data_IF_256751357961
#
_entry.id   IF_256751357961
#
_cell.length_a   1.000
_cell.length_b   1.000
_cell.length_c   1.000
_cell.angle_alpha   90.00
_cell.angle_beta   90.00
_cell.angle_gamma   90.00
#
_symmetry.space_group_name_H-M   'P 1'
#
loop_
_entity.id
_entity.type
_entity.pdbx_description
1 polymer ?
#
# COMPACT_ATOMS: atom_id res chain seq x y z
N UNK A 1 40.14 -62.41 9.05
CA UNK A 1 40.73 -60.64 8.83
C UNK A 1 39.44 -60.04 8.48
N UNK A 2 38.80 -59.52 9.67
CA UNK A 2 37.56 -58.47 9.33
C UNK A 2 38.33 -56.73 9.42
N UNK A 3 38.13 -56.27 7.74
CA UNK A 3 38.09 -55.19 6.96
C UNK A 3 37.36 -54.07 8.12
N UNK A 4 38.12 -53.42 8.92
CA UNK A 4 37.26 -52.27 9.54
C UNK A 4 36.69 -50.92 8.70
N UNK A 5 35.59 -51.28 7.73
CA UNK A 5 35.44 -50.35 7.07
C UNK A 5 35.18 -48.56 8.04
N UNK A 6 36.55 -48.27 7.45
CA UNK A 6 36.79 -46.47 8.33
C UNK A 6 35.25 -45.88 7.57
N UNK A 7 34.40 -45.74 8.70
CA UNK A 7 33.15 -45.05 8.48
C UNK A 7 33.15 -43.39 8.51
N UNK A 8 34.30 -42.90 8.87
CA UNK A 8 35.00 -41.59 8.47
C UNK A 8 34.34 -40.36 7.52
N UNK A 9 34.71 -41.10 5.87
CA UNK A 9 34.53 -40.79 4.93
C UNK A 9 32.99 -40.22 4.69
N UNK A 10 32.40 -41.09 5.32
CA UNK A 10 30.69 -41.79 5.05
C UNK A 10 30.19 -40.47 5.89
N UNK A 11 30.03 -40.57 7.24
CA UNK A 11 29.51 -39.64 8.23
C UNK A 11 30.41 -37.84 7.93
N UNK A 12 31.16 -37.40 7.59
CA UNK A 12 31.83 -36.41 6.55
C UNK A 12 30.78 -36.12 5.74
N UNK A 13 30.46 -37.05 4.67
CA UNK A 13 29.72 -36.61 3.45
C UNK A 13 28.20 -36.30 4.28
N UNK A 14 27.68 -37.20 5.05
CA UNK A 14 26.31 -37.06 5.78
C UNK A 14 26.29 -35.36 5.97
N UNK A 15 26.83 -35.22 6.98
CA UNK A 15 27.11 -33.76 7.69
C UNK A 15 27.24 -32.75 6.71
N UNK A 16 27.84 -32.98 5.58
CA UNK A 16 28.12 -32.02 4.82
C UNK A 16 26.66 -31.79 3.99
N UNK A 17 25.92 -32.78 3.35
CA UNK A 17 24.50 -32.60 2.90
C UNK A 17 23.61 -32.06 3.99
N UNK A 18 23.57 -32.63 5.09
CA UNK A 18 22.74 -32.00 6.35
C UNK A 18 23.23 -30.14 6.51
N UNK A 19 24.42 -30.09 6.29
CA UNK A 19 24.46 -28.87 6.19
C UNK A 19 23.70 -27.84 5.11
N UNK A 20 24.25 -28.73 3.79
CA UNK A 20 23.74 -28.13 2.49
C UNK A 20 22.10 -27.60 2.97
N UNK A 21 21.50 -28.29 3.35
CA UNK A 21 19.98 -28.63 2.98
C UNK A 21 19.58 -27.60 4.37
N UNK A 22 20.34 -27.24 5.17
CA UNK A 22 19.84 -26.08 6.15
C UNK A 22 20.27 -25.09 6.19
N UNK A 23 21.80 -24.94 5.43
CA UNK A 23 21.95 -23.48 4.80
C UNK A 23 21.02 -23.36 3.65
N UNK A 24 20.95 -24.40 2.86
CA UNK A 24 19.95 -23.71 1.88
C UNK A 24 18.78 -22.96 2.07
N UNK A 25 17.85 -23.41 3.30
CA UNK A 25 16.54 -22.95 3.91
C UNK A 25 16.97 -21.62 4.67
N UNK A 26 18.02 -21.64 5.59
CA UNK A 26 18.32 -20.80 6.07
C UNK A 26 18.99 -19.28 5.20
N UNK A 27 19.62 -19.38 4.37
CA UNK A 27 19.66 -18.24 3.39
C UNK A 27 18.80 -17.86 2.39
N UNK A 28 17.30 -18.69 2.95
CA UNK A 28 16.19 -17.80 2.18
C UNK A 28 15.50 -16.71 3.03
N UNK A 29 16.19 -17.12 4.52
CA UNK A 29 15.46 -16.14 5.49
C UNK A 29 16.34 -15.35 6.47
N UNK A 30 17.50 -15.70 6.29
CA UNK A 30 18.43 -14.82 7.43
C UNK A 30 19.82 -14.63 6.63
N UNK A 31 19.71 -12.88 6.37
CA UNK A 31 20.94 -12.43 6.41
C UNK A 31 22.09 -12.82 7.54
N UNK A 32 22.47 -13.86 7.29
CA UNK A 32 24.03 -13.76 8.07
C UNK A 32 24.71 -15.06 7.18
N UNK A 33 26.18 -14.32 7.01
CA UNK A 33 27.41 -15.08 7.13
C UNK A 33 27.91 -15.62 5.98
N UNK A 34 28.98 -15.18 5.61
CA UNK A 34 30.09 -15.44 4.49
C UNK A 34 30.28 -16.77 4.25
N UNK A 35 30.12 -17.49 2.93
CA UNK A 35 30.51 -18.08 2.18
C UNK A 35 31.32 -17.60 1.49
N UNK A 36 32.75 -18.04 1.33
CA UNK A 36 33.95 -17.50 0.43
C UNK A 36 33.62 -18.59 -0.77
N UNK A 37 32.68 -18.51 -1.93
CA UNK A 37 33.19 -18.96 -3.07
C UNK A 37 32.48 -17.59 -3.61
N UNK A 38 32.44 -17.40 -4.90
CA UNK A 38 33.07 -16.47 -5.64
C UNK A 38 31.19 -16.44 -6.57
N UNK A 39 30.19 -16.34 -5.97
CA UNK A 39 28.99 -16.04 -5.81
C UNK A 39 28.67 -15.06 -4.86
N UNK A 40 28.83 -13.72 -6.04
CA UNK A 40 27.89 -12.55 -4.96
C UNK A 40 26.73 -13.20 -4.87
N UNK A 41 26.58 -13.74 -3.41
CA UNK A 41 25.15 -13.65 -3.00
C UNK A 41 24.54 -12.07 -3.05
N UNK A 42 23.74 -11.52 -3.39
CA UNK A 42 23.03 -9.77 -3.20
C UNK A 42 22.90 -9.99 -1.51
N UNK A 43 22.80 -8.91 -0.99
CA UNK A 43 22.41 -8.73 0.69
C UNK A 43 20.97 -7.98 0.63
N UNK A 44 20.75 -9.34 1.43
CA UNK A 44 19.00 -8.49 1.97
C UNK A 44 18.75 -8.29 3.00
N UNK A 45 18.50 -7.23 3.42
CA UNK A 45 18.19 -6.54 4.90
C UNK A 45 17.23 -5.21 4.56
N UNK A 46 16.12 -5.78 5.13
CA UNK A 46 15.37 -5.13 5.58
C UNK A 46 14.99 -4.32 7.09
N UNK A 47 14.88 -2.94 7.08
CA UNK A 47 14.96 -2.05 8.67
C UNK A 47 13.81 -1.85 8.09
N UNK A 48 12.48 -2.35 9.40
CA UNK A 48 11.22 -1.73 9.99
C UNK A 48 11.21 -0.93 10.93
N UNK A 49 10.27 0.23 10.27
CA UNK A 49 10.63 1.54 11.65
C UNK A 49 9.24 1.53 12.02
N UNK A 50 8.81 2.11 13.20
CA UNK A 50 7.18 1.98 13.88
C UNK A 50 7.27 3.20 14.37
N UNK A 51 6.61 4.43 14.45
CA UNK A 51 6.43 5.68 15.24
C UNK A 51 4.72 5.35 15.86
N UNK A 52 4.89 5.03 17.25
CA UNK A 52 4.27 4.93 18.27
C UNK A 52 4.32 5.14 19.61
N UNK A 53 3.20 5.83 20.12
CA UNK A 53 3.42 6.11 21.48
C UNK A 53 1.95 5.54 22.21
N UNK A 54 2.46 4.72 22.86
CA UNK A 54 0.93 4.09 23.71
C UNK A 54 0.98 4.90 24.60
N UNK A 55 -1.02 5.38 24.71
CA UNK A 55 -1.51 5.92 25.13
C UNK A 55 -1.66 5.22 26.82
N UNK A 56 -1.72 6.32 27.87
CA UNK A 56 -1.99 5.87 29.30
C UNK A 56 -3.29 5.47 29.87
N UNK A 57 -4.18 6.39 28.94
CA UNK A 57 -5.98 6.63 29.15
C UNK A 57 -5.94 6.70 27.94
N UNK A 58 -6.53 5.45 27.18
CA UNK A 58 -7.54 5.56 25.63
C UNK A 58 -8.54 5.79 26.10
N UNK A 59 -9.09 6.94 25.98
CA UNK A 59 -10.84 6.85 26.10
C UNK A 59 -11.73 7.18 24.46
N UNK A 60 -12.74 6.83 24.05
CA UNK A 60 -14.02 7.17 23.03
C UNK A 60 -13.42 8.97 22.62
N UNK A 61 -13.01 8.35 21.20
CA UNK A 61 -11.96 10.01 20.77
C UNK A 61 -11.29 10.22 20.09
N UNK A 62 -10.31 9.41 21.23
CA UNK A 62 -8.61 9.74 21.32
C UNK A 62 -8.49 9.18 19.83
N UNK A 63 -7.00 10.27 19.51
CA UNK A 63 -7.00 9.60 18.70
C UNK A 63 -4.94 9.05 18.65
N UNK A 64 -4.84 8.30 18.55
CA UNK A 64 -3.59 8.12 18.44
C UNK A 64 -2.63 7.94 17.00
N UNK A 65 -1.21 8.62 16.94
CA UNK A 65 -0.92 8.40 15.48
C UNK A 65 -0.24 6.94 15.48
N UNK A 66 -0.04 6.80 14.49
CA UNK A 66 1.07 4.93 14.27
C UNK A 66 0.75 5.23 12.99
N UNK A 67 2.31 5.10 12.93
CA UNK A 67 3.15 4.88 11.13
C UNK A 67 4.33 4.24 11.35
N UNK A 68 3.74 2.91 10.24
CA UNK A 68 4.37 2.10 9.61
C UNK A 68 5.13 2.01 7.95
N UNK A 69 6.77 2.08 8.49
CA UNK A 69 7.65 1.79 7.03
C UNK A 69 8.79 1.04 6.75
N UNK A 70 9.16 0.64 5.98
CA UNK A 70 10.03 -0.52 5.44
C UNK A 70 11.19 0.29 4.82
N UNK A 71 12.14 0.14 4.97
CA UNK A 71 13.25 0.50 4.11
C UNK A 71 14.19 -0.64 3.81
N UNK A 72 14.65 -0.78 2.78
CA UNK A 72 15.36 -1.89 1.78
C UNK A 72 16.65 -1.45 2.12
N UNK A 73 17.58 -2.03 2.93
CA UNK A 73 19.56 -1.42 3.21
C UNK A 73 20.51 -2.54 2.67
N UNK A 74 19.35 -3.72 1.72
CA UNK A 74 20.18 -4.13 0.89
C UNK A 74 20.37 -4.05 0.02
N UNK A 75 21.21 -4.94 -1.03
CA UNK A 75 21.42 -4.64 -2.66
C UNK A 75 20.61 -5.03 -3.67
N UNK A 76 19.38 -6.39 -3.17
CA UNK A 76 18.87 -6.35 -4.05
C UNK A 76 17.40 -5.56 -3.88
N UNK A 77 16.16 -5.85 -4.59
CA UNK A 77 15.29 -5.03 -4.78
C UNK A 77 13.71 -6.11 -4.02
N UNK A 78 13.28 -5.41 -3.44
CA UNK A 78 12.24 -6.57 -2.26
C UNK A 78 11.13 -6.17 -2.47
N UNK A 79 10.41 -7.11 -2.35
CA UNK A 79 8.54 -7.11 -2.28
C UNK A 79 8.41 -7.16 -0.65
N UNK A 80 7.43 -6.24 -0.23
CA UNK A 80 6.82 -5.99 0.62
C UNK A 80 5.23 -6.32 1.36
N UNK A 81 5.09 -6.64 1.84
CA UNK A 81 3.31 -7.44 2.25
C UNK A 81 3.82 -6.66 4.05
N UNK A 82 2.15 -6.51 4.13
CA UNK A 82 1.71 -5.81 5.69
C UNK A 82 0.66 -6.22 5.63
N UNK A 83 0.25 -7.28 6.85
CA UNK A 83 -0.52 -7.38 7.38
C UNK A 83 -1.50 -7.07 9.12
N UNK A 84 -2.11 -6.26 9.10
CA UNK A 84 -2.59 -5.77 10.07
C UNK A 84 -3.40 -6.97 11.23
N UNK A 85 -3.38 -7.23 12.37
CA UNK A 85 -4.37 -7.91 12.68
C UNK A 85 -4.76 -7.09 14.60
N UNK A 86 -6.33 -6.39 14.09
CA UNK A 86 -6.34 -5.65 15.35
C UNK A 86 -6.95 -6.72 16.47
N UNK A 87 -6.90 -6.79 17.54
CA UNK A 87 -7.13 -7.27 18.44
C UNK A 87 -8.00 -6.57 20.00
N UNK A 88 -9.03 -6.76 20.31
CA UNK A 88 -9.49 -6.02 21.88
C UNK A 88 -9.62 -7.38 23.20
N UNK A 89 -8.93 -7.20 24.02
CA UNK A 89 -9.04 -8.10 25.58
C UNK A 89 -10.31 -7.49 26.42
N UNK A 90 -10.36 -7.52 26.91
CA UNK A 90 -11.08 -7.35 28.42
C UNK A 90 -9.96 -6.77 29.32
N UNK A 91 -10.31 -6.49 30.49
CA UNK A 91 -9.65 -5.90 32.11
C UNK A 91 -8.78 -7.84 32.33
N UNK A 92 -9.29 -9.21 32.03
CA UNK A 92 -9.31 -10.34 32.28
C UNK A 92 -8.13 -10.91 31.24
N UNK A 93 -8.23 -10.23 30.09
CA UNK A 93 -7.30 -10.97 29.31
C UNK A 93 -8.38 -11.97 28.23
N UNK A 94 -9.61 -11.83 28.07
CA UNK A 94 -10.35 -12.49 26.92
C UNK A 94 -11.00 -11.49 26.14
N UNK A 95 -10.77 -12.20 24.99
CA UNK A 95 -11.34 -11.64 23.53
C UNK A 95 -12.70 -11.07 23.65
N UNK A 96 -12.71 -9.73 22.92
CA UNK A 96 -13.78 -9.06 23.06
C UNK A 96 -13.77 -8.75 21.70
N UNK A 97 -15.48 -8.79 20.67
CA UNK A 97 -15.60 -8.72 19.19
C UNK A 97 -15.01 -7.38 18.80
N UNK A 98 -15.08 -7.42 17.55
CA UNK A 98 -13.68 -6.12 17.28
C UNK A 98 -15.22 -5.08 16.64
N UNK A 99 -15.88 -5.46 16.35
CA UNK A 99 -17.48 -4.12 16.15
C UNK A 99 -18.89 -5.16 16.89
N UNK A 100 -19.72 -4.31 16.87
CA UNK A 100 -20.81 -4.09 18.05
C UNK A 100 -21.85 -4.87 16.69
N UNK A 101 -23.13 -5.43 16.84
CA UNK A 101 -24.28 -5.90 16.25
C UNK A 101 -24.53 -5.00 15.35
N UNK A 102 -24.13 -3.49 15.41
CA UNK A 102 -24.15 -2.66 14.25
C UNK A 102 -23.30 -2.34 13.10
N UNK A 103 -22.31 -3.43 13.27
CA UNK A 103 -21.37 -3.18 12.59
C UNK A 103 -20.05 -2.27 12.50
N UNK A 104 -20.02 -1.91 13.84
CA UNK A 104 -19.54 -0.05 14.04
C UNK A 104 -18.26 -1.14 15.06
N UNK A 105 -17.13 -0.41 14.65
CA UNK A 105 -15.67 -0.99 15.15
C UNK A 105 -15.20 -0.33 16.23
N UNK A 106 -14.96 -1.34 17.19
CA UNK A 106 -14.22 -0.18 18.45
C UNK A 106 -13.24 0.82 18.64
N UNK A 107 -12.20 0.02 17.36
CA UNK A 107 -11.48 0.77 17.19
C UNK A 107 -11.27 1.41 15.66
N UNK A 108 -11.11 3.03 14.98
CA UNK A 108 -11.21 2.93 13.62
C UNK A 108 -9.81 2.75 13.39
N UNK A 109 -8.81 2.41 12.52
CA UNK A 109 -7.91 2.21 11.61
C UNK A 109 -7.71 3.19 10.79
N UNK A 110 -7.04 4.34 10.56
CA UNK A 110 -6.40 5.11 9.84
C UNK A 110 -5.69 4.90 8.85
N UNK A 111 -5.85 4.43 7.64
CA UNK A 111 -4.54 4.16 6.67
C UNK A 111 -4.20 5.76 6.05
N UNK A 112 -3.02 5.70 5.76
CA UNK A 112 -2.36 7.02 5.11
C UNK A 112 -3.23 7.58 4.34
N UNK A 113 -3.25 8.94 4.05
CA UNK A 113 -3.73 9.56 2.94
C UNK A 113 -2.77 9.22 1.82
N UNK A 114 -3.95 8.61 0.50
CA UNK A 114 -3.69 8.36 -0.72
C UNK A 114 -2.78 6.80 -0.54
N UNK A 115 -2.82 5.96 0.44
CA UNK A 115 -2.45 5.03 0.57
C UNK A 115 -2.82 3.88 -0.40
N UNK A 116 -3.62 3.84 -1.32
CA UNK A 116 -4.25 3.30 -1.85
C UNK A 116 -3.54 3.39 -3.42
N UNK A 117 -2.53 4.68 -3.64
CA UNK A 117 -1.53 4.58 -4.50
C UNK A 117 -0.28 4.18 -4.38
N UNK A 118 0.11 3.35 -3.20
CA UNK A 118 1.12 2.70 -2.42
C UNK A 118 1.14 1.30 -2.50
N UNK A 119 0.10 1.03 -1.45
CA UNK A 119 -0.54 -0.14 -0.97
C UNK A 119 -1.97 -0.78 -1.72
N UNK A 120 -1.29 -2.00 -2.08
CA UNK A 120 -2.32 -2.78 -2.62
C UNK A 120 -3.08 -3.60 -1.41
N UNK A 121 -4.66 -3.95 -1.70
CA UNK A 121 -5.07 -4.35 -0.36
C UNK A 121 -5.27 -5.84 -1.11
N UNK A 122 -5.48 -6.77 -0.39
CA UNK A 122 -5.65 -8.42 -0.55
C UNK A 122 -6.92 -8.73 -0.42
N UNK A 123 -7.67 -8.60 -1.79
CA UNK A 123 -8.79 -9.31 -1.77
C UNK A 123 -9.77 -10.42 -1.32
N UNK A 124 -8.55 -11.37 -0.78
CA UNK A 124 -9.31 -11.92 0.39
C UNK A 124 -9.55 -11.69 1.85
N UNK A 125 -9.20 -10.43 2.24
CA UNK A 125 -9.50 -10.06 3.60
C UNK A 125 -11.46 -10.23 3.97
N UNK A 126 -11.42 -11.41 4.30
CA UNK A 126 -12.49 -11.94 5.41
C UNK A 126 -12.03 -10.91 6.51
N UNK A 127 -13.02 -10.18 6.94
CA UNK A 127 -12.42 -9.06 8.12
C UNK A 127 -12.44 -9.71 9.03
N UNK A 128 -12.67 -10.92 9.38
CA UNK A 128 -12.54 -11.81 10.65
C UNK A 128 -10.75 -12.11 11.09
N UNK A 129 -9.88 -11.82 10.07
CA UNK A 129 -8.94 -12.18 10.35
C UNK A 129 -7.29 -11.18 10.68
N UNK A 130 -7.03 -11.31 9.28
CA UNK A 130 -6.06 -10.27 9.05
C UNK A 130 -6.23 -9.24 7.66
N UNK A 131 -5.70 -7.94 7.95
CA UNK A 131 -5.98 -6.90 6.51
C UNK A 131 -4.59 -6.58 6.16
N UNK A 132 -4.40 -7.62 5.26
CA UNK A 132 -2.88 -7.71 4.43
C UNK A 132 -3.06 -6.56 3.23
N UNK A 133 -1.54 -6.04 3.03
CA UNK A 133 -1.37 -4.73 1.89
C UNK A 133 -0.03 -5.21 1.58
N UNK A 134 0.01 -5.38 0.14
CA UNK A 134 1.06 -5.26 -0.82
C UNK A 134 1.89 -4.00 -1.31
N UNK A 135 3.15 -3.39 -0.57
CA UNK A 135 3.43 -2.40 -1.28
C UNK A 135 3.49 -2.22 -2.92
N UNK A 136 2.90 -1.69 -3.64
CA UNK A 136 2.76 -1.32 -5.33
C UNK A 136 3.95 -2.14 -5.78
N UNK A 137 4.71 -1.38 -5.61
CA UNK A 137 6.45 -1.81 -6.66
C UNK A 137 7.26 -2.48 -5.62
N UNK A 138 8.12 -3.04 -6.46
CA UNK A 138 9.26 -3.20 -5.47
C UNK A 138 10.15 -1.69 -5.35
N UNK A 139 10.79 -2.62 -3.68
CA UNK A 139 11.46 -1.60 -2.97
C UNK A 139 13.15 -1.80 -3.21
N UNK A 140 13.55 -0.99 -4.10
CA UNK A 140 14.92 -0.85 -4.45
C UNK A 140 15.86 -0.13 -3.14
N UNK A 141 17.09 -0.88 -3.40
CA UNK A 141 18.50 -0.65 -2.60
C UNK A 141 17.99 0.85 -2.03
N UNK A 142 18.21 0.76 -0.94
CA UNK A 142 18.12 2.24 -0.20
C UNK A 142 16.44 3.36 0.00
N UNK A 143 15.82 1.97 -0.73
CA UNK A 143 14.39 3.17 -0.32
C UNK A 143 13.38 2.41 0.78
N UNK A 144 12.45 3.68 1.06
CA UNK A 144 11.54 3.47 2.32
C UNK A 144 10.00 3.52 1.36
N UNK A 145 9.09 2.87 2.08
CA UNK A 145 7.74 2.26 1.63
C UNK A 145 6.99 3.88 2.00
N UNK A 146 6.29 3.92 1.42
CA UNK A 146 5.25 4.97 2.16
C UNK A 146 4.44 4.93 3.12
N UNK A 147 4.43 4.90 4.69
CA UNK A 147 3.33 4.80 5.24
C UNK A 147 1.93 4.23 5.12
N UNK A 148 1.73 3.39 5.51
CA UNK A 148 0.49 2.41 5.64
C UNK A 148 -0.84 3.15 6.30
N UNK A 149 -0.11 3.37 7.32
CA UNK A 149 -0.77 3.95 8.58
C UNK A 149 -0.87 5.24 8.96
N UNK A 150 -1.44 6.34 9.18
CA UNK A 150 -1.85 7.31 9.57
C UNK A 150 -1.57 7.14 11.04
N UNK A 151 -2.96 6.63 11.59
CA UNK A 151 -3.27 6.86 13.18
C UNK A 151 -4.64 5.81 13.53
N UNK A 152 -5.02 5.42 14.60
CA UNK A 152 -5.95 4.60 15.52
C UNK A 152 -6.57 5.41 16.15
N UNK A 153 -7.90 5.83 16.11
CA UNK A 153 -9.35 5.72 17.04
C UNK A 153 -9.96 5.76 17.58
N UNK A 154 -10.28 5.44 19.04
CA UNK A 154 -11.29 4.92 19.43
C UNK A 154 -12.73 5.26 19.08
N UNK A 155 -13.23 4.51 18.68
CA UNK A 155 -14.51 5.03 17.91
C UNK A 155 -15.42 5.50 18.91
N UNK A 156 -15.77 6.68 18.86
CA UNK A 156 -16.95 7.34 20.07
C UNK A 156 -17.98 6.87 20.28
N UNK A 157 -18.61 6.28 18.77
CA UNK A 157 -19.97 6.15 18.54
C UNK A 157 -20.06 5.03 18.62
N UNK A 158 -19.08 3.92 19.19
CA UNK A 158 -19.26 2.33 19.64
C UNK A 158 -20.42 2.17 20.81
N UNK A 159 -21.36 1.85 20.40
CA UNK A 159 -22.40 1.43 21.76
C UNK A 159 -21.68 0.35 22.75
N UNK A 160 -20.91 1.06 23.92
CA UNK A 160 -20.63 0.36 24.61
C UNK A 160 -22.19 -0.31 25.79
N UNK A 161 -22.14 -1.62 26.06
CA UNK A 161 -23.37 -2.48 26.86
C UNK A 161 -23.18 -1.49 28.03
N UNK A 162 -23.77 -0.62 28.75
CA UNK A 162 -23.81 0.47 29.47
C UNK A 162 -25.00 -0.14 30.82
N UNK A 163 -24.87 -0.42 31.72
CA UNK A 163 -26.01 -0.12 32.47
C UNK A 163 -25.86 0.50 33.59
N UNK A 164 -26.87 1.43 33.76
CA UNK A 164 -27.06 2.24 35.05
C UNK A 164 -28.15 1.69 35.59
N UNK A 165 -27.78 1.59 37.14
CA UNK A 165 -28.41 1.28 37.98
C UNK A 165 -28.55 2.31 38.87
N UNK A 166 -29.95 2.98 39.28
CA UNK A 166 -30.31 4.01 40.00
C UNK A 166 -31.16 3.78 41.83
N UNK A 167 -30.13 3.88 42.29
CA UNK A 167 -31.23 3.73 43.95
C UNK A 167 -31.74 5.15 44.47
N UNK A 168 -32.82 5.09 44.82
CA UNK A 168 -33.14 6.31 45.24
C UNK A 168 -33.35 5.66 47.21
N UNK A 169 -32.66 6.59 47.99
CA UNK A 169 -32.69 6.67 49.59
C UNK A 169 -34.09 6.79 50.08
N UNK A 170 -34.70 5.93 50.69
CA UNK A 170 -36.19 6.67 51.22
C UNK A 170 -35.99 6.92 52.21
N UNK A 171 -35.23 7.52 52.53
CA UNK A 171 -35.62 8.35 53.80
C UNK A 171 -34.71 10.29 53.38
N UNK A 172 -34.23 9.64 52.64
CA UNK A 172 -32.93 11.37 52.43
C UNK A 172 -33.59 11.75 50.85
N UNK A 173 -34.32 10.93 50.41
CA UNK A 173 -35.27 10.90 48.78
C UNK A 173 -33.63 11.16 47.69
N UNK A 174 -32.99 10.71 48.30
CA UNK A 174 -31.35 11.76 47.25
C UNK A 174 -31.39 9.60 46.18
N UNK A 175 -31.50 10.26 45.22
CA UNK A 175 -31.29 9.71 43.65
C UNK A 175 -29.64 9.09 43.43
N UNK A 176 -29.02 8.21 43.93
CA UNK A 176 -27.51 7.60 43.42
C UNK A 176 -27.89 6.85 42.24
N UNK A 177 -27.00 7.27 40.87
CA UNK A 177 -27.30 6.51 39.63
C UNK A 177 -25.79 5.80 39.97
N UNK A 178 -25.49 4.67 39.82
CA UNK A 178 -24.47 4.03 38.96
C UNK A 178 -24.11 3.46 38.20
N UNK A 179 -23.54 4.21 36.84
CA UNK A 179 -23.25 3.37 35.61
C UNK A 179 -22.55 2.65 35.22
N UNK A 180 -22.16 1.76 35.22
CA UNK A 180 -21.25 0.73 34.57
C UNK A 180 -20.66 0.72 33.31
N UNK A 181 -20.10 0.87 32.96
CA UNK A 181 -19.36 1.03 31.56
C UNK A 181 -19.34 -0.30 31.00
N UNK A 182 -19.62 -0.89 29.65
CA UNK A 182 -19.59 -2.28 29.62
C UNK A 182 -18.00 -2.94 29.21
N UNK A 183 -17.99 -3.91 28.59
CA UNK A 183 -16.87 -4.99 28.90
C UNK A 183 -15.97 -4.41 27.94
N UNK A 184 -15.48 -3.17 27.14
CA UNK A 184 -14.86 -2.21 26.81
C UNK A 184 -13.91 -1.55 27.79
N UNK A 185 -14.53 -1.30 29.30
CA UNK A 185 -13.96 -0.73 29.98
C UNK A 185 -12.81 -1.19 30.59
N UNK A 186 -12.03 -0.62 30.85
CA UNK A 186 -10.66 -1.46 31.50
C UNK A 186 -9.65 -2.01 30.39
N UNK A 187 -10.69 -2.56 28.98
CA UNK A 187 -9.96 -3.30 28.02
C UNK A 187 -8.40 -2.39 27.47
N UNK A 188 -8.30 -3.63 26.59
CA UNK A 188 -6.86 -3.18 26.13
C UNK A 188 -7.37 -3.59 24.27
N UNK A 189 -6.82 -2.70 23.66
CA UNK A 189 -6.57 -2.95 22.31
C UNK A 189 -5.00 -2.93 22.11
N UNK A 190 -4.97 -4.13 20.81
CA UNK A 190 -3.75 -4.27 20.46
C UNK A 190 -4.02 -4.12 18.31
N UNK A 191 -3.51 -3.58 18.26
CA UNK A 191 -2.66 -3.89 16.88
C UNK A 191 -1.46 -3.97 16.29
N UNK A 192 -1.44 -5.50 15.94
CA UNK A 192 -0.21 -5.91 15.31
C UNK A 192 0.32 -5.94 13.99
N UNK A 193 1.12 -5.23 13.46
CA UNK A 193 1.98 -5.60 12.32
C UNK A 193 2.26 -6.34 11.87
N UNK A 194 2.01 -7.71 11.23
CA UNK A 194 3.33 -8.89 10.76
C UNK A 194 3.65 -8.05 9.04
N UNK A 195 5.17 -8.03 9.37
CA UNK A 195 5.51 -7.27 8.18
C UNK A 195 6.11 -8.56 7.32
N UNK A 196 6.09 -9.09 5.97
CA UNK A 196 6.89 -10.01 5.74
C UNK A 196 7.25 -9.46 4.12
N UNK A 197 8.44 -9.77 4.26
CA UNK A 197 9.34 -8.77 3.14
C UNK A 197 10.10 -10.33 2.04
N UNK A 198 10.27 -10.55 0.71
CA UNK A 198 11.04 -11.01 0.16
C UNK A 198 11.46 -10.30 -1.23
N UNK A 199 12.98 -10.85 -1.55
CA UNK A 199 13.33 -11.11 -2.61
C UNK A 199 12.27 -10.61 -3.94
N UNK A 200 11.88 -9.15 -4.45
CA UNK A 200 11.43 -9.09 -5.42
C UNK A 200 11.13 -10.00 -6.56
N UNK A 201 11.95 -10.73 -7.34
CA UNK A 201 11.90 -11.91 -8.01
C UNK A 201 10.99 -13.03 -8.16
N UNK A 202 11.17 -13.35 -6.38
CA UNK A 202 10.83 -14.63 -5.94
C UNK A 202 9.22 -14.55 -5.16
N UNK A 203 8.71 -13.00 -5.15
CA UNK A 203 7.28 -12.77 -4.00
C UNK A 203 6.55 -13.74 -5.27
N UNK A 204 6.22 -14.05 -6.19
CA UNK A 204 5.28 -15.09 -6.64
C UNK A 204 5.59 -15.98 -6.40
N UNK A 205 6.76 -16.84 -6.16
CA UNK A 205 6.90 -18.28 -5.64
C UNK A 205 6.06 -18.30 -4.44
N UNK A 206 6.42 -17.01 -3.81
CA UNK A 206 6.47 -17.71 -2.40
C UNK A 206 4.83 -17.13 -1.81
N UNK A 207 4.45 -16.10 -2.15
CA UNK A 207 3.01 -15.28 -1.76
C UNK A 207 2.30 -15.92 -3.05
N UNK A 208 2.21 -17.49 -3.38
CA UNK A 208 1.09 -17.98 -4.05
C UNK A 208 0.16 -17.75 -3.81
N UNK A 209 -0.98 -17.79 -2.48
CA UNK A 209 -1.96 -17.29 -2.32
C UNK A 209 -1.84 -16.05 -2.36
N UNK A 210 -1.36 -15.12 -2.61
CA UNK A 210 -1.18 -13.66 -3.61
C UNK A 210 -1.77 -13.85 -4.57
N UNK A 211 -1.99 -15.05 -5.38
CA UNK A 211 -3.07 -15.16 -6.53
C UNK A 211 -4.32 -15.73 -6.18
N UNK A 212 -4.97 -14.00 -5.98
CA UNK A 212 -6.33 -14.15 -5.64
C UNK A 212 -7.42 -14.52 -6.96
N UNK A 213 -8.20 -15.35 -5.82
CA UNK A 213 -8.91 -16.02 -6.74
C UNK A 213 -10.30 -15.01 -7.71
N UNK A 214 -10.55 -15.27 -8.67
CA UNK A 214 -11.34 -14.42 -9.85
C UNK A 214 -12.45 -14.40 -9.29
N UNK A 215 -13.22 -13.92 -8.25
CA UNK A 215 -14.36 -13.66 -8.09
C UNK A 215 -14.62 -12.56 -7.90
N UNK A 216 -14.93 -11.27 -8.54
CA UNK A 216 -15.62 -10.16 -8.62
C UNK A 216 -14.70 -8.75 -8.62
N UNK A 217 -14.33 -8.49 -9.81
CA UNK A 217 -13.25 -7.27 -10.05
C UNK A 217 -11.99 -7.49 -9.25
N UNK A 218 -11.36 -8.46 -8.88
CA UNK A 218 -10.20 -7.84 -8.28
C UNK A 218 -9.21 -8.48 -9.42
N UNK A 219 -8.42 -7.99 -9.76
CA UNK A 219 -7.04 -8.05 -10.57
C UNK A 219 -6.23 -8.99 -10.11
N UNK A 220 -5.46 -9.87 -10.33
CA UNK A 220 -4.35 -10.89 -9.40
C UNK A 220 -3.34 -9.61 -9.25
N UNK A 221 -3.27 -9.29 -7.94
CA UNK A 221 -1.57 -8.76 -7.56
C UNK A 221 -1.12 -8.75 -8.14
N UNK A 222 -0.44 -8.01 -9.01
CA UNK A 222 0.68 -8.36 -9.98
C UNK A 222 1.19 -6.67 -9.21
N UNK A 223 2.55 -6.96 -8.46
CA UNK A 223 3.82 -5.92 -7.65
C UNK A 223 3.74 -5.57 -9.19
N UNK A 224 4.29 -3.65 -9.41
CA UNK A 224 4.88 -3.66 -10.71
C UNK A 224 6.22 -3.62 -10.09
N UNK A 225 7.44 -3.42 -11.26
CA UNK A 225 8.37 -3.53 -11.23
C UNK A 225 8.24 -2.41 -11.90
N UNK A 226 9.21 -1.26 -10.98
CA UNK A 226 9.36 0.22 -11.27
C UNK A 226 10.30 0.70 -12.56
N UNK A 227 11.36 -0.07 -12.51
CA UNK A 227 11.82 0.01 -14.20
C UNK A 227 11.07 0.09 -15.33
N UNK A 228 9.83 -0.96 -15.31
CA UNK A 228 8.92 -1.09 -16.31
C UNK A 228 7.73 0.53 -16.41
N UNK A 229 7.71 0.97 -15.32
CA UNK A 229 6.21 2.12 -14.97
C UNK A 229 7.19 3.41 -15.31
N UNK A 230 8.63 3.13 -14.99
CA UNK A 230 9.31 4.53 -15.46
C UNK A 230 8.77 5.53 -16.79
N UNK A 231 8.06 6.62 -15.93
CA UNK A 231 7.80 7.86 -16.95
C UNK A 231 6.80 7.16 -17.62
N UNK A 232 5.57 6.26 -17.25
CA UNK A 232 4.35 5.42 -17.71
C UNK A 232 3.61 6.18 -17.34
N UNK A 233 2.49 6.72 -17.64
CA UNK A 233 1.01 7.42 -17.38
C UNK A 233 0.20 6.27 -16.41
N UNK A 234 -0.51 6.62 -15.15
CA UNK A 234 -1.38 5.78 -14.87
C UNK A 234 -2.40 5.32 -15.90
N UNK A 235 -3.41 4.38 -15.59
CA UNK A 235 -4.65 4.03 -16.25
C UNK A 235 -5.28 5.41 -15.83
N UNK A 236 -5.67 5.85 -16.59
CA UNK A 236 -7.20 7.32 -16.60
C UNK A 236 -7.77 7.34 -17.34
N UNK A 237 -9.21 7.49 -17.37
CA UNK A 237 -10.49 7.84 -17.87
C UNK A 237 -11.00 9.29 -18.04
N UNK A 238 -10.47 9.84 -19.11
CA UNK A 238 -11.51 11.50 -19.12
C UNK A 238 -12.68 11.22 -19.39
N UNK A 239 -13.46 12.16 -19.04
CA UNK A 239 -14.75 11.98 -19.61
C UNK A 239 -15.62 13.65 -19.17
N UNK A 240 -16.63 13.16 -19.31
CA UNK A 240 -17.38 14.67 -19.01
C UNK A 240 -17.20 16.12 -17.30
N UNK A 241 -16.56 14.90 -16.47
CA UNK A 241 -16.45 15.29 -15.20
C UNK A 241 -14.46 15.64 -14.43
N UNK A 242 -13.52 14.75 -15.41
CA UNK A 242 -12.77 14.81 -15.26
C UNK A 242 -11.78 14.90 -16.90
N UNK A 243 -10.39 15.53 -16.59
CA UNK A 243 -9.44 14.99 -17.60
C UNK A 243 -8.10 15.08 -16.88
N UNK A 244 -7.67 13.40 -17.53
CA UNK A 244 -6.83 13.21 -16.64
C UNK A 244 -7.04 13.18 -15.19
N UNK A 245 -7.90 12.57 -14.62
CA UNK A 245 -8.32 12.65 -12.77
C UNK A 245 -8.41 13.53 -12.65
N UNK A 246 -8.05 14.62 -13.06
CA UNK A 246 -8.37 16.22 -12.57
C UNK A 246 -9.95 16.60 -12.55
N UNK A 247 -10.68 16.56 -11.83
CA UNK A 247 -12.26 16.95 -11.89
C UNK A 247 -12.46 18.28 -11.67
N UNK A 248 -11.45 19.01 -11.80
CA UNK A 248 -12.13 20.12 -12.00
C UNK A 248 -11.64 21.88 -13.29
N UNK A 249 -11.27 20.16 -14.43
CA UNK A 249 -11.00 20.71 -15.89
C UNK A 249 -12.26 20.04 -15.91
N UNK A 250 -12.91 20.94 -17.29
CA UNK A 250 -13.65 21.02 -17.74
C UNK A 250 -13.30 20.23 -19.55
N UNK A 251 -13.57 19.29 -20.03
CA UNK A 251 -13.13 18.65 -21.00
C UNK A 251 -13.59 19.30 -22.55
N UNK A 252 -14.52 20.09 -22.64
CA UNK A 252 -14.90 21.45 -23.78
C UNK A 252 -13.68 22.28 -23.36
N UNK A 253 -12.72 22.57 -22.55
CA UNK A 253 -12.24 23.80 -22.44
C UNK A 253 -10.85 23.53 -22.80
N UNK A 254 -10.57 21.88 -23.17
CA UNK A 254 -9.11 21.52 -24.29
C UNK A 254 -8.91 21.99 -25.39
N UNK A 255 -8.15 22.66 -25.47
CA UNK A 255 -8.05 23.05 -27.66
C UNK A 255 -7.03 22.23 -27.78
N UNK A 256 -5.77 21.98 -27.06
CA UNK A 256 -4.45 21.30 -27.61
C UNK A 256 -4.20 20.68 -26.52
N UNK A 257 -3.43 19.26 -27.08
CA UNK A 257 -2.77 18.30 -26.07
C UNK A 257 -1.53 18.25 -26.96
N UNK A 258 -0.69 17.97 -25.74
CA UNK A 258 0.93 18.02 -26.43
C UNK A 258 1.69 17.27 -25.30
N UNK A 259 2.16 16.02 -25.73
CA UNK A 259 3.34 15.20 -24.75
C UNK A 259 4.52 15.88 -25.12
N UNK A 260 5.52 15.96 -23.54
CA UNK A 260 6.88 16.77 -24.04
C UNK A 260 7.75 15.82 -23.18
N UNK A 261 9.10 15.44 -24.31
CA UNK A 261 10.09 15.08 -23.02
C UNK A 261 10.59 15.65 -22.10
N UNK A 262 9.97 16.27 -20.94
CA UNK A 262 10.41 16.63 -19.88
C UNK A 262 9.51 17.31 -18.91
N UNK A 263 9.69 17.41 -17.71
CA UNK A 263 8.27 17.82 -16.47
C UNK A 263 8.57 19.02 -16.35
N UNK A 264 9.47 20.05 -17.38
CA UNK A 264 8.97 21.16 -16.69
C UNK A 264 8.12 22.08 -16.90
N UNK A 265 7.72 22.39 -15.62
CA UNK A 265 5.97 23.20 -15.65
C UNK A 265 6.37 24.88 -15.81
N UNK A 266 5.95 25.54 -16.85
CA UNK A 266 6.04 26.60 -17.06
C UNK A 266 5.64 27.42 -15.78
N UNK A 267 6.14 28.79 -15.55
CA UNK A 267 5.48 29.75 -14.09
C UNK A 267 3.81 30.49 -14.83
N UNK A 268 3.65 30.29 -16.17
CA UNK A 268 2.09 30.65 -16.33
C UNK A 268 1.03 28.90 -16.80
N UNK A 269 1.03 28.16 -15.60
CA UNK A 269 0.55 26.88 -15.91
C UNK A 269 -0.49 27.15 -14.54
N UNK A 270 -1.78 27.09 -15.10
CA UNK A 270 -2.70 27.74 -13.88
C UNK A 270 -2.73 26.67 -13.15
N UNK A 271 -2.14 25.13 -13.44
CA UNK A 271 -2.34 24.14 -12.21
C UNK A 271 -0.99 23.01 -13.21
N UNK A 272 -1.03 21.66 -11.84
CA UNK A 272 -0.38 20.84 -12.42
C UNK A 272 -0.36 19.85 -11.61
N UNK A 273 -0.53 18.56 -11.73
CA UNK A 273 -0.75 16.93 -11.19
C UNK A 273 0.31 16.42 -11.12
N UNK A 274 0.06 15.21 -10.70
CA UNK A 274 1.08 13.91 -11.01
C UNK A 274 -0.40 12.81 -11.58
N UNK A 275 0.58 12.09 -12.88
CA UNK A 275 -0.21 11.52 -13.49
C UNK A 275 0.36 9.72 -13.93
N UNK A 276 1.84 10.10 -13.34
CA UNK A 276 2.60 8.73 -13.11
C UNK A 276 1.75 7.68 -12.65
N UNK A 277 1.87 6.65 -13.08
CA UNK A 277 1.44 5.35 -12.83
C UNK A 277 2.19 4.75 -11.39
N UNK A 278 3.46 5.39 -11.01
CA UNK A 278 3.86 5.00 -9.67
C UNK A 278 3.50 6.58 -8.47
N UNK A 279 2.79 7.17 -9.31
CA UNK A 279 3.03 8.25 -8.23
C UNK A 279 3.34 9.05 -7.47
N UNK A 280 4.85 8.98 -8.23
CA UNK A 280 6.32 9.28 -8.13
C UNK A 280 6.57 10.55 -8.56
N UNK A 281 5.40 11.18 -9.52
CA UNK A 281 5.95 13.08 -9.62
C UNK A 281 6.47 12.42 -11.44
N UNK A 282 7.00 10.93 -12.06
CA UNK A 282 7.76 10.91 -13.27
C UNK A 282 7.03 11.44 -14.45
N UNK A 283 5.72 11.38 -14.50
CA UNK A 283 5.32 11.71 -15.61
C UNK A 283 4.30 13.48 -14.78
N UNK A 284 3.96 14.29 -15.29
CA UNK A 284 3.59 15.37 -14.67
C UNK A 284 2.12 15.80 -15.84
N UNK A 285 0.73 16.36 -15.63
CA UNK A 285 0.43 17.30 -16.57
C UNK A 285 0.11 18.28 -15.65
N UNK A 286 -0.01 19.26 -16.90
CA UNK A 286 -0.33 20.66 -16.57
C UNK A 286 -1.42 21.42 -17.90
N UNK A 287 -1.55 22.44 -17.53
CA UNK A 287 -2.19 23.51 -18.43
C UNK A 287 -2.25 24.98 -18.27
N UNK A 288 -2.35 25.44 -19.78
CA UNK A 288 -1.72 26.85 -20.09
C UNK A 288 -3.07 27.68 -20.46
N UNK A 289 -3.65 29.25 -20.15
CA UNK A 289 -4.02 29.94 -21.42
C UNK A 289 -3.51 30.94 -21.89
N UNK A 290 -2.78 31.11 -22.83
CA UNK A 290 -2.19 31.45 -23.37
C UNK A 290 -2.77 32.59 -23.90
N UNK A 291 -3.44 32.42 -24.80
CA UNK A 291 -4.78 33.29 -25.19
C UNK A 291 -5.57 34.22 -24.61
N UNK A 292 -5.87 33.96 -22.85
CA UNK A 292 -6.89 34.45 -21.82
C UNK A 292 -8.02 34.50 -22.49
N UNK A 293 -8.82 33.48 -23.14
CA UNK A 293 -10.07 32.87 -23.19
C UNK A 293 -10.22 31.90 -23.04
N UNK A 294 -11.45 30.91 -23.53
CA UNK A 294 -11.88 29.58 -22.24
C UNK A 294 -11.60 28.61 -23.05
N UNK A 295 -10.20 28.73 -23.51
CA UNK A 295 -9.27 27.31 -24.49
C UNK A 295 -8.32 27.17 -23.89
N UNK A 296 -8.04 26.06 -23.19
CA UNK A 296 -6.57 25.47 -22.36
C UNK A 296 -5.65 24.85 -22.96
N UNK A 297 -4.51 24.83 -23.19
CA UNK A 297 -3.58 23.84 -23.68
C UNK A 297 -2.99 23.35 -22.78
N UNK A 298 -3.43 21.65 -22.89
CA UNK A 298 -3.15 20.41 -22.13
C UNK A 298 -1.61 19.84 -22.13
N UNK A 299 -0.91 19.93 -21.41
CA UNK A 299 0.17 19.36 -21.52
C UNK A 299 0.64 17.99 -20.78
N UNK A 300 1.11 17.16 -21.33
CA UNK A 300 1.42 15.87 -20.40
C UNK A 300 3.24 15.49 -20.54
N UNK A 301 4.33 15.47 -19.56
CA UNK A 301 5.45 15.48 -19.85
C UNK A 301 6.40 14.58 -18.83
N UNK A 302 7.42 13.90 -19.37
CA UNK A 302 8.21 13.48 -18.48
C UNK A 302 9.51 13.14 -19.24
N UNK A 303 10.46 13.20 -18.05
CA UNK A 303 11.99 13.29 -18.60
C UNK A 303 12.48 12.20 -19.21
N UNK A 304 12.26 12.60 -20.78
CA UNK A 304 12.93 11.73 -22.20
C UNK A 304 11.44 11.67 -22.74
N UNK A 305 10.54 11.51 -22.45
CA UNK A 305 9.42 11.47 -23.05
C UNK A 305 8.43 10.49 -22.05
N UNK A 306 7.63 10.32 -22.69
CA UNK A 306 6.26 9.68 -21.70
C UNK A 306 5.65 8.27 -22.24
N UNK A 307 5.52 7.17 -21.13
CA UNK A 307 4.97 5.75 -22.00
C UNK A 307 3.96 5.98 -21.76
N UNK A 308 2.88 5.22 -22.69
CA UNK A 308 1.27 5.27 -22.62
C UNK A 308 0.72 4.20 -21.89
N UNK A 309 0.38 3.99 -21.23
CA UNK A 309 -0.46 3.21 -20.12
C UNK A 309 -0.71 1.65 -21.18
N UNK A 310 -0.45 0.48 -20.51
CA UNK A 310 -0.61 -0.48 -21.69
C UNK A 310 -2.22 -0.84 -21.72
N UNK A 311 -3.07 -0.49 -20.70
CA UNK A 311 -4.65 -0.05 -21.11
C UNK A 311 -5.07 1.64 -21.23
N UNK A 312 -4.76 2.68 -22.50
CA UNK A 312 -4.76 3.74 -22.40
C UNK A 312 -6.55 3.95 -23.09
N UNK A 313 -7.07 2.91 -22.51
CA UNK A 313 -8.78 2.81 -22.95
C UNK A 313 -9.40 4.71 -22.48
N UNK A 314 -10.04 5.11 -23.25
CA UNK A 314 -10.60 6.20 -22.52
C UNK A 314 -9.57 7.77 -22.20
N UNK A 315 -8.04 7.44 -21.98
CA UNK A 315 -7.63 8.34 -21.44
C UNK A 315 -7.88 9.66 -21.53
N UNK A 316 -8.16 9.97 -23.45
CA UNK A 316 -8.04 11.54 -23.57
C UNK A 316 -9.65 11.64 -24.42
N UNK A 317 -10.37 10.80 -23.88
CA UNK A 317 -12.06 10.24 -24.81
C UNK A 317 -12.52 11.91 -24.45
N UNK A 318 -13.72 12.27 -24.83
CA UNK A 318 -14.28 13.27 -25.22
C UNK A 318 -14.25 14.80 -25.02
N UNK A 319 -12.92 14.73 -25.48
CA UNK A 319 -12.11 16.14 -25.12
C UNK A 319 -12.59 16.69 -26.56
N UNK A 320 -13.74 16.98 -27.26
CA UNK A 320 -14.60 17.24 -27.76
C UNK A 320 -14.41 18.58 -28.77
N UNK A 321 -13.45 19.83 -28.06
CA UNK A 321 -12.93 21.05 -28.82
C UNK A 321 -11.54 20.83 -28.74
N UNK A 322 -10.90 18.76 -29.03
CA UNK A 322 -9.81 19.50 -29.44
C UNK A 322 -9.09 19.75 -30.82
N UNK A 323 -8.31 20.32 -31.13
CA UNK A 323 -8.27 21.07 -32.06
C UNK A 323 -6.35 19.97 -32.68
N UNK A 324 -5.45 20.39 -31.78
CA UNK A 324 -4.55 20.06 -31.69
C UNK A 324 -4.11 19.00 -31.31
N UNK A 325 -2.73 18.12 -31.84
CA UNK A 325 -2.26 16.78 -30.66
C UNK A 325 -0.85 16.87 -31.42
N UNK A 326 -0.22 16.76 -30.56
CA UNK A 326 1.05 16.42 -30.78
C UNK A 326 1.65 15.16 -29.78
N UNK A 327 1.78 14.10 -30.31
CA UNK A 327 2.11 12.47 -29.61
C UNK A 327 3.49 12.05 -29.84
N UNK A 328 4.46 13.45 -30.38
CA UNK A 328 5.84 12.87 -30.52
C UNK A 328 6.81 11.89 -29.71
N UNK A 329 6.54 12.50 -28.14
CA UNK A 329 7.17 12.41 -26.96
C UNK A 329 6.05 11.43 -26.01
N UNK A 330 5.29 11.00 -26.86
CA UNK A 330 4.28 9.47 -26.62
C UNK A 330 4.64 8.14 -27.30
N UNK A 331 5.51 7.46 -26.25
CA UNK A 331 5.68 6.21 -26.44
C UNK A 331 4.42 5.11 -25.94
N UNK A 332 3.77 4.31 -26.74
CA UNK A 332 3.00 3.63 -27.64
C UNK A 332 3.20 2.17 -27.90
N UNK A 333 4.44 1.58 -27.75
CA UNK A 333 4.93 0.55 -27.90
C UNK A 333 4.65 -0.14 -26.90
N UNK A 334 4.12 -0.11 -25.59
CA UNK A 334 3.67 -0.83 -24.74
C UNK A 334 1.70 -1.03 -24.68
N UNK A 335 1.11 0.12 -25.41
CA UNK A 335 -0.15 -0.07 -25.50
C UNK A 335 -0.57 -1.64 -25.98
N UNK A 336 -1.81 -2.60 -25.36
CA UNK A 336 -2.53 -3.40 -25.58
C UNK A 336 -4.00 -3.18 -25.68
N UNK A 337 -4.87 -1.26 -25.32
CA UNK A 337 -6.03 -1.44 -25.66
C UNK A 337 -5.80 0.27 -25.44
N UNK A 338 -6.41 0.75 -26.66
CA UNK A 338 -6.55 2.02 -27.42
C UNK A 338 -7.51 2.11 -27.20
N UNK A 339 -9.20 2.04 -26.83
CA UNK A 339 -10.54 1.72 -27.01
C UNK A 339 -11.07 3.33 -26.81
N UNK A 340 -11.20 4.24 -27.38
CA UNK A 340 -11.75 5.41 -26.93
C UNK A 340 -10.82 6.12 -26.44
N UNK A 341 -9.15 5.83 -26.91
CA UNK A 341 -8.37 6.80 -26.61
C UNK A 341 -8.55 8.49 -26.55
N UNK A 342 -8.95 8.73 -27.94
CA UNK A 342 -9.48 9.79 -28.15
C UNK A 342 -10.89 10.12 -28.59
#
# INVERSE_FOLDING_TARGET
>A
MREKLNSKPLTAVLLLVLFGIIGGTIAYYTSQDTFTNEFNAGKYVIKTEETFESPSNWTPGDTTPKEITVTNQGDVDAAVKVCLIPKWEDENGDELPLFDNNYEFAALIELSNNYDLYWLNDCDNNFEDNYCFYYYTNLAPGETTKPLLDSITYNPYFEFNQSTDCTTDPTTHKKTCTTELGDYSGGKFTLTANIETVQYSEYQNIWSDAQVQTQNSCEPLMLRNKDLYHNMMMKIESNNYNVLGKRELSHHQIYSLEFKDNKNIPANAIESWDVSALHDGSVMAWYTNDDNDYSYDLFVGADGGVVANPDSSYAFSELVNLRKIDVTNLDTSRVKNMNHMF
#
